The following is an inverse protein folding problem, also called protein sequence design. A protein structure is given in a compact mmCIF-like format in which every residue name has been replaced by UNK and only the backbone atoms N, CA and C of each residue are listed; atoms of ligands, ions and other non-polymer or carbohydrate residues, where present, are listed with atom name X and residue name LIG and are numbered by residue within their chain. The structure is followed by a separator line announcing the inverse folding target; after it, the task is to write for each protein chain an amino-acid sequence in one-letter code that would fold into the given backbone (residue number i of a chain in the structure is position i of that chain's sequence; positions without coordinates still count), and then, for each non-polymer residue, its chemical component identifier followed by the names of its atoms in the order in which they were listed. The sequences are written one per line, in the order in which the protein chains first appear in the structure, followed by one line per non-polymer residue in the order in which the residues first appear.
data_IF_433815530336
#
_entry.id   IF_433815530336
#
_cell.length_a   1.000
_cell.length_b   1.000
_cell.length_c   1.000
_cell.angle_alpha   90.00
_cell.angle_beta   90.00
_cell.angle_gamma   90.00
#
_symmetry.space_group_name_H-M   'P 1'
#
loop_
_entity.id
_entity.type
_entity.pdbx_description
1 polymer ?
#
# COMPACT_ATOMS: atom_id res chain seq x y z
N UNK A 1 -7.50 7.99 5.43
CA UNK A 1 -6.65 6.21 5.02
C UNK A 1 -7.52 5.13 5.75
N UNK A 2 -7.39 5.42 7.19
CA UNK A 2 -7.10 4.18 8.08
C UNK A 2 -8.50 3.69 8.18
N UNK A 3 -9.61 4.77 8.89
CA UNK A 3 -11.07 4.96 8.75
C UNK A 3 -11.79 3.68 7.67
N UNK A 4 -11.64 4.49 6.52
CA UNK A 4 -11.97 4.32 5.23
C UNK A 4 -12.18 3.14 4.71
N UNK A 5 -10.59 2.15 5.46
CA UNK A 5 -9.86 0.61 5.25
C UNK A 5 -10.69 0.15 6.04
N UNK A 6 -11.17 -0.09 7.22
CA UNK A 6 -11.97 -0.30 8.41
C UNK A 6 -13.25 -0.73 8.10
N UNK A 7 -13.54 0.32 7.44
CA UNK A 7 -15.26 0.21 6.94
C UNK A 7 -15.31 -1.00 5.68
N UNK A 8 -14.63 -1.03 4.71
CA UNK A 8 -14.51 -1.64 4.13
C UNK A 8 -14.05 -3.31 3.98
N UNK A 9 -13.70 -3.54 5.54
CA UNK A 9 -13.27 -4.55 6.20
C UNK A 9 -14.34 -5.10 6.93
N UNK A 10 -15.06 -4.44 7.66
CA UNK A 10 -16.30 -4.59 8.22
C UNK A 10 -17.87 -4.48 7.09
N UNK A 11 -17.78 -3.67 5.98
CA UNK A 11 -18.54 -4.01 4.64
C UNK A 11 -18.22 -5.58 4.44
N UNK A 12 -17.17 -6.25 4.37
CA UNK A 12 -16.80 -7.33 3.58
C UNK A 12 -17.45 -8.44 4.78
N UNK A 13 -16.94 -8.49 5.86
CA UNK A 13 -16.99 -9.42 7.25
C UNK A 13 -19.12 -9.37 7.32
N UNK A 14 -19.37 -8.05 7.18
CA UNK A 14 -20.93 -8.10 6.86
C UNK A 14 -21.61 -8.92 5.78
N UNK A 15 -20.85 -8.74 4.26
CA UNK A 15 -21.38 -9.53 3.38
C UNK A 15 -21.10 -10.95 3.72
N UNK A 16 -19.92 -11.53 3.98
CA UNK A 16 -19.23 -13.08 3.60
C UNK A 16 -19.15 -13.73 4.73
N UNK A 17 -19.72 -13.11 6.23
CA UNK A 17 -20.10 -13.66 7.74
C UNK A 17 -18.89 -14.38 8.08
N UNK A 18 -17.50 -13.96 7.68
CA UNK A 18 -16.25 -14.22 7.95
C UNK A 18 -15.57 -13.20 8.20
N UNK A 19 -14.45 -13.31 9.79
CA UNK A 19 -13.56 -12.32 10.14
C UNK A 19 -12.58 -12.37 9.15
N UNK A 20 -11.76 -11.10 8.71
CA UNK A 20 -11.20 -11.24 7.82
C UNK A 20 -9.63 -10.89 8.48
N UNK A 21 -8.81 -12.33 8.47
CA UNK A 21 -7.46 -12.16 8.86
C UNK A 21 -6.64 -12.00 8.23
N UNK A 22 -5.24 -11.38 8.06
CA UNK A 22 -4.13 -11.13 7.72
C UNK A 22 -3.41 -12.46 7.68
N UNK A 23 -2.76 -13.07 6.43
CA UNK A 23 -2.00 -14.14 6.30
C UNK A 23 -0.79 -13.29 5.26
N UNK A 24 0.31 -13.58 6.15
CA UNK A 24 1.60 -13.30 5.43
C UNK A 24 1.92 -13.91 4.37
N UNK A 25 1.00 -14.67 3.78
CA UNK A 25 0.88 -15.84 2.04
C UNK A 25 1.14 -14.56 1.12
N UNK A 26 2.03 -14.54 0.10
CA UNK A 26 2.22 -13.25 -0.75
C UNK A 26 0.57 -13.33 -1.30
N UNK A 27 -0.11 -12.53 -1.24
CA UNK A 27 -1.19 -12.53 -2.44
C UNK A 27 -1.01 -12.35 -3.79
N UNK A 28 -1.20 -13.52 -4.68
CA UNK A 28 -1.07 -13.85 -5.35
C UNK A 28 -2.28 -13.06 -6.26
N UNK A 29 -2.32 -12.16 -6.75
CA UNK A 29 -3.50 -11.40 -7.74
C UNK A 29 -3.07 -11.39 -9.01
N UNK A 30 -3.99 -11.37 -10.26
CA UNK A 30 -4.30 -11.65 -11.55
C UNK A 30 -4.09 -9.56 -11.96
N UNK A 31 -4.54 -8.94 -10.74
CA UNK A 31 -4.60 -7.15 -11.29
C UNK A 31 -3.36 -6.93 -11.37
N UNK A 32 -3.09 -6.13 -12.52
CA UNK A 32 -1.98 -5.50 -12.64
C UNK A 32 -1.59 -4.28 -11.69
N UNK A 33 -2.74 -3.78 -10.99
CA UNK A 33 -2.83 -2.38 -10.15
C UNK A 33 -2.17 -3.38 -8.72
N UNK A 34 -2.48 -4.39 -8.27
CA UNK A 34 -2.15 -5.31 -7.07
C UNK A 34 -0.86 -5.63 -7.33
N UNK A 35 -0.21 -6.45 -8.92
CA UNK A 35 1.10 -6.79 -9.09
C UNK A 35 2.26 -5.06 -8.85
N UNK A 36 1.75 -3.88 -9.32
CA UNK A 36 1.95 -2.91 -9.18
C UNK A 36 2.84 -2.68 -7.90
N UNK A 37 1.56 -2.43 -6.88
CA UNK A 37 1.95 -1.68 -5.69
C UNK A 37 2.51 -2.38 -4.86
N UNK A 38 2.67 -4.16 -4.94
CA UNK A 38 3.38 -4.88 -4.58
C UNK A 38 4.68 -5.13 -5.18
N UNK A 39 5.12 -4.87 -6.09
CA UNK A 39 6.73 -4.63 -6.54
C UNK A 39 6.91 -3.25 -6.11
N UNK A 40 6.25 -2.03 -6.17
CA UNK A 40 6.42 -0.97 -6.05
C UNK A 40 7.01 -0.68 -4.38
N UNK A 41 6.44 -1.31 -3.69
CA UNK A 41 6.41 -2.05 -1.90
C UNK A 41 8.01 -2.26 -1.95
N UNK A 42 8.63 -3.51 -2.62
CA UNK A 42 9.26 -4.47 -2.54
C UNK A 42 10.69 -3.49 -2.85
N UNK A 43 10.31 -2.57 -4.19
CA UNK A 43 11.44 -1.45 -4.74
C UNK A 43 12.03 -0.62 -3.20
N UNK A 44 11.01 0.06 -3.02
CA UNK A 44 11.36 0.81 -1.58
C UNK A 44 11.70 0.28 -1.06
N UNK A 45 11.62 -0.70 -0.15
CA UNK A 45 12.52 -1.94 0.67
C UNK A 45 13.42 -1.78 0.58
N UNK A 46 14.11 -2.19 -0.86
CA UNK A 46 15.49 -2.36 -1.79
C UNK A 46 16.05 -1.16 -0.67
N UNK A 47 15.43 -0.01 -1.35
CA UNK A 47 15.99 1.29 -1.72
C UNK A 47 16.52 1.58 -0.20
N UNK A 48 15.47 1.19 0.78
CA UNK A 48 15.77 1.89 2.23
C UNK A 48 16.63 1.10 2.52
N UNK A 49 16.72 -0.47 2.84
CA UNK A 49 18.16 -1.13 2.94
C UNK A 49 19.54 -0.64 2.54
N UNK A 50 19.37 -0.17 1.04
CA UNK A 50 20.93 0.51 0.69
C UNK A 50 20.95 2.24 1.39
N UNK A 51 20.26 2.91 1.23
CA UNK A 51 20.54 4.09 1.94
C UNK A 51 20.40 4.47 3.25
N UNK A 52 20.27 3.60 4.09
CA UNK A 52 20.08 3.30 5.43
C UNK A 52 21.47 2.86 5.76
N UNK A 53 22.02 1.51 4.66
CA UNK A 53 23.40 1.69 5.15
C UNK A 53 24.39 2.32 5.11
N UNK A 54 24.11 3.20 4.27
CA UNK A 54 25.07 4.36 4.34
C UNK A 54 24.74 5.70 5.14
N UNK A 55 23.23 6.25 5.73
CA UNK A 55 23.24 6.69 6.62
C UNK A 55 22.88 7.71 5.67
N UNK A 56 21.70 7.57 4.50
CA UNK A 56 21.82 8.79 3.65
C UNK A 56 20.10 9.28 3.52
N UNK A 57 19.49 9.15 4.78
CA UNK A 57 18.26 9.40 5.26
C UNK A 57 17.72 10.35 4.31
N UNK A 58 18.30 11.39 3.96
CA UNK A 58 17.48 12.61 3.18
C UNK A 58 16.77 11.75 1.55
N UNK A 59 17.73 10.67 0.86
CA UNK A 59 16.97 10.00 -0.46
C UNK A 59 15.89 9.11 0.40
N UNK A 60 16.15 8.87 1.21
CA UNK A 60 14.57 8.13 1.96
C UNK A 60 13.13 8.95 2.09
N UNK A 61 13.41 9.80 2.30
CA UNK A 61 12.40 10.74 2.73
C UNK A 61 11.39 11.13 1.40
N UNK A 62 11.92 11.80 0.23
CA UNK A 62 11.68 11.67 -0.56
C UNK A 62 10.50 10.87 -1.37
N UNK A 63 11.41 9.45 -1.32
CA UNK A 63 10.43 8.33 -1.31
C UNK A 63 9.74 7.65 -1.27
N UNK A 64 9.34 8.07 0.75
CA UNK A 64 8.34 7.16 1.35
C UNK A 64 7.11 8.88 0.86
N UNK A 65 7.66 9.69 0.88
CA UNK A 65 6.33 10.96 0.54
C UNK A 65 5.69 10.47 -1.08
N UNK A 66 6.49 10.00 -2.20
CA UNK A 66 5.68 9.70 -3.64
C UNK A 66 5.14 8.11 -2.74
N UNK A 67 6.00 7.16 -2.46
CA UNK A 67 5.08 6.29 -1.93
C UNK A 67 3.56 6.14 -1.37
N UNK A 68 3.09 7.19 -0.40
CA UNK A 68 2.40 7.29 0.07
C UNK A 68 1.19 7.96 -1.01
N UNK A 69 1.81 9.05 -1.83
CA UNK A 69 1.06 9.41 -3.10
C UNK A 69 0.61 8.09 -3.90
N UNK A 70 1.26 7.46 -4.18
CA UNK A 70 0.84 6.30 -5.34
C UNK A 70 0.27 5.30 -4.48
N UNK A 71 0.30 4.86 -3.31
CA UNK A 71 -0.64 4.36 -2.78
C UNK A 71 -2.17 4.73 -2.49
N UNK A 72 -2.34 6.29 -2.13
CA UNK A 72 -3.69 7.45 -1.61
C UNK A 72 -4.11 7.57 -3.44
N UNK A 73 -3.41 7.82 -3.63
CA UNK A 73 -4.14 8.77 -5.49
C UNK A 73 -4.22 7.72 -6.67
N UNK A 74 -2.91 6.88 -6.33
CA UNK A 74 -3.13 5.44 -7.88
C UNK A 74 -3.96 4.25 -7.26
N UNK A 75 -3.25 3.63 -6.71
CA UNK A 75 -3.89 2.62 -5.84
C UNK A 75 -5.51 2.18 -5.43
N UNK A 76 -5.47 3.01 -4.54
CA UNK A 76 -6.59 3.07 -3.74
C UNK A 76 -7.84 3.62 -4.69
N UNK A 77 -7.60 4.69 -5.45
CA UNK A 77 -8.44 5.37 -6.11
C UNK A 77 -8.62 4.29 -7.20
N UNK A 78 -7.78 3.76 -7.64
CA UNK A 78 -8.10 3.36 -9.22
C UNK A 78 -8.80 1.86 -8.69
N UNK A 79 -8.75 1.32 -7.67
CA UNK A 79 -9.56 -0.01 -6.92
C UNK A 79 -10.84 0.03 -5.76
N UNK A 80 -10.81 1.34 -6.08
CA UNK A 80 -11.94 1.61 -5.05
C UNK A 80 -13.36 1.31 -5.24
N UNK A 81 -13.63 0.53 -6.64
CA UNK A 81 -14.79 -0.13 -6.91
C UNK A 81 -14.58 -1.98 -6.06
N UNK A 82 -13.14 -2.09 -6.80
CA UNK A 82 -13.09 -3.80 -6.15
C UNK A 82 -12.89 -3.60 -4.47
N UNK A 83 -12.34 -2.88 -3.90
CA UNK A 83 -12.23 -2.75 -2.36
C UNK A 83 -13.71 -2.22 -2.03
N UNK A 84 -14.92 -2.39 -2.22
CA UNK A 84 -16.33 -2.08 -2.65
C UNK A 84 -16.99 -3.41 -2.31
N UNK A 85 -16.65 -4.64 -3.29
CA UNK A 85 -17.27 -5.67 -3.74
C UNK A 85 -17.67 -5.56 -4.67
N UNK A 86 -17.54 -4.97 -5.74
CA UNK A 86 -18.30 -4.27 -7.12
C UNK A 86 -17.82 -5.55 -8.13
N UNK A 87 -16.21 -5.83 -6.97
CA UNK A 87 -16.02 -7.34 -8.43
C UNK A 87 -16.02 -8.57 -8.08
N UNK A 88 -16.72 -8.40 -6.96
CA UNK A 88 -16.86 -10.06 -6.55
C UNK A 88 -16.28 -10.07 -5.13
N UNK A 89 -16.59 -11.21 -4.45
CA UNK A 89 -15.99 -11.65 -3.00
C UNK A 89 -14.81 -12.14 -3.16
N UNK A 90 -14.38 -12.59 -3.94
CA UNK A 90 -12.84 -13.35 -4.11
C UNK A 90 -11.65 -12.31 -4.25
N UNK A 91 -12.52 -11.09 -5.27
CA UNK A 91 -11.45 -10.38 -5.99
C UNK A 91 -11.39 -9.19 -5.06
N UNK A 92 -12.83 -8.61 -4.47
CA UNK A 92 -12.54 -7.92 -2.62
C UNK A 92 -11.94 -8.23 -1.73
N UNK A 93 -11.77 -9.69 -1.57
CA UNK A 93 -10.42 -10.10 -0.42
C UNK A 93 -9.04 -10.08 -0.97
N UNK A 94 -9.04 -10.22 -2.58
CA UNK A 94 -7.56 -9.86 -2.64
C UNK A 94 -6.70 -8.45 -2.98
N UNK A 95 -8.02 -7.78 -3.45
CA UNK A 95 -7.66 -5.99 -2.82
C UNK A 95 -7.62 -5.85 -1.53
N UNK A 96 -7.90 -6.10 -0.57
CA UNK A 96 -8.15 -5.99 0.75
C UNK A 96 -6.83 -6.24 1.02
N UNK A 97 -6.56 -8.41 1.04
CA UNK A 97 -5.36 -8.45 1.33
C UNK A 97 -3.91 -7.74 1.23
N UNK A 98 -4.26 -6.90 -0.15
CA UNK A 98 -3.24 -6.85 -0.94
C UNK A 98 -2.75 -5.27 -0.24
N UNK A 99 -4.18 -4.62 0.13
CA UNK A 99 -4.10 -3.08 0.50
C UNK A 99 -3.45 -3.29 2.32
N UNK A 100 -4.22 -4.15 2.75
CA UNK A 100 -3.61 -4.75 4.27
C UNK A 100 -1.82 -4.71 4.38
N UNK A 101 -1.30 -5.81 3.54
CA UNK A 101 0.09 -6.03 3.65
C UNK A 101 0.96 -4.75 3.15
N UNK A 102 0.76 -3.93 1.84
CA UNK A 102 0.99 -2.61 1.62
C UNK A 102 0.76 -1.43 3.06
N UNK A 103 -0.07 -1.32 3.42
CA UNK A 103 -0.15 -0.62 4.68
C UNK A 103 0.49 -0.84 5.54
N UNK A 104 0.46 -2.06 6.03
CA UNK A 104 1.02 -2.81 7.05
C UNK A 104 3.06 -2.81 6.93
N UNK A 105 3.70 -2.62 5.99
CA UNK A 105 4.69 -2.43 5.53
C UNK A 105 5.11 -1.29 5.93
N UNK A 106 4.20 -0.48 5.14
CA UNK A 106 4.58 1.19 5.03
C UNK A 106 4.45 1.24 6.59
N UNK A 107 3.64 1.16 7.19
CA UNK A 107 3.58 1.12 8.90
C UNK A 107 4.80 0.81 9.09
N UNK A 108 5.49 0.06 9.13
CA UNK A 108 6.92 -0.64 9.60
C UNK A 108 8.11 0.43 9.06
N UNK A 109 7.91 0.69 7.79
CA UNK A 109 8.78 1.67 7.03
C UNK A 109 8.88 2.68 7.81
N UNK A 110 7.97 3.73 7.76
CA UNK A 110 7.35 4.70 9.14
C UNK A 110 8.01 5.21 10.38
N UNK A 111 8.46 3.66 10.77
CA UNK A 111 8.31 3.62 12.11
C UNK A 111 9.77 4.73 13.11
N UNK A 112 10.61 4.65 12.46
CA UNK A 112 11.86 5.39 12.67
C UNK A 112 11.47 7.12 11.83
N UNK A 113 11.04 7.63 11.17
CA UNK A 113 11.05 8.55 10.53
C UNK A 113 9.44 9.35 11.24
N UNK A 114 8.45 8.56 11.82
CA UNK A 114 6.78 9.14 12.23
C UNK A 114 7.03 8.13 13.10
N UNK A 115 7.44 8.00 14.29
CA UNK A 115 6.92 7.25 15.21
C UNK A 115 5.67 6.96 16.04
N UNK A 116 5.00 8.05 16.37
CA UNK A 116 3.62 8.37 16.84
C UNK A 116 2.43 7.90 15.14
N UNK A 117 3.14 8.21 14.18
CA UNK A 117 2.21 8.01 13.39
C UNK A 117 1.76 6.85 13.15
N UNK A 118 2.87 6.07 13.15
CA UNK A 118 3.12 4.54 12.88
C UNK A 118 2.20 4.04 13.93
N UNK A 119 2.73 3.97 15.09
CA UNK A 119 2.36 3.56 15.77
C UNK A 119 0.70 3.55 16.03
N UNK A 120 -0.14 4.79 16.06
CA UNK A 120 -1.13 4.60 15.87
C UNK A 120 -1.98 3.95 14.51
N UNK A 121 -1.32 3.82 13.52
CA UNK A 121 -1.87 3.16 12.64
C UNK A 121 -1.52 2.22 12.76
N UNK A 122 -0.48 1.12 13.69
CA UNK A 122 -0.40 -0.22 13.80
C UNK A 122 -1.38 -0.70 14.73
N UNK A 123 -1.70 0.26 15.63
CA UNK A 123 -2.46 -0.10 16.92
C UNK A 123 -3.92 -0.57 16.44
N UNK A 124 -4.42 -0.04 15.00
CA UNK A 124 -5.92 -0.16 14.04
C UNK A 124 -5.52 -1.43 13.35
N UNK A 125 -4.10 -1.83 13.40
CA UNK A 125 -4.43 -2.93 12.23
C UNK A 125 -3.97 -3.80 13.09
N UNK A 126 -4.00 -3.99 14.41
CA UNK A 126 -3.47 -4.81 15.18
C UNK A 126 -4.39 -5.99 15.05
N UNK A 127 -5.90 -5.77 15.46
CA UNK A 127 -6.50 -6.49 15.68
C UNK A 127 -6.84 -7.63 14.37
N UNK A 128 -6.09 -7.31 13.30
CA UNK A 128 -6.76 -7.94 11.97
C UNK A 128 -5.15 -8.45 11.60
N UNK A 129 -4.04 -9.05 12.48
CA UNK A 129 -2.74 -9.51 12.95
C UNK A 129 -3.20 -10.57 13.64
N UNK A 130 -2.41 -11.60 13.11
CA UNK A 130 -2.49 -13.37 13.90
C UNK A 130 -1.78 -12.72 15.35
N UNK A 131 -2.78 -13.37 16.12
CA UNK A 131 -1.80 -13.08 17.91
C UNK A 131 -0.80 -13.74 18.06
N UNK A 132 0.05 -12.97 18.22
CA UNK A 132 1.76 -13.25 18.29
C UNK A 132 2.28 -12.34 19.53
N UNK A 133 3.38 -13.46 20.32
CA UNK A 133 3.88 -12.62 21.42
C UNK A 133 4.15 -11.17 21.04
N UNK A 134 4.47 -10.68 19.68
CA UNK A 134 5.47 -9.34 20.23
C UNK A 134 4.80 -7.86 19.06
N UNK A 135 3.20 -8.56 19.15
CA UNK A 135 2.43 -7.64 18.60
C UNK A 135 2.38 -6.05 19.01
N UNK A 136 2.29 -5.95 19.95
CA UNK A 136 1.58 -5.32 21.02
C UNK A 136 2.34 -3.31 20.35
N UNK A 137 3.59 -3.06 19.84
CA UNK A 137 3.83 -1.74 18.89
C UNK A 137 4.72 -2.14 17.77
N UNK A 138 4.58 -0.87 16.88
CA UNK A 138 5.12 -1.45 15.31
C UNK A 138 7.02 -1.27 15.97
N UNK A 139 6.93 -0.52 16.90
CA UNK A 139 8.54 -0.71 17.18
C UNK A 139 9.67 -1.55 17.86
N UNK A 140 8.30 -2.48 17.70
CA UNK A 140 8.94 -4.17 18.42
C UNK A 140 9.45 -5.13 16.95
N UNK A 141 8.65 -4.29 15.55
CA UNK A 141 8.73 -5.02 14.75
C UNK A 141 10.17 -4.98 13.84
N UNK A 142 10.83 -5.67 13.93
CA UNK A 142 11.91 -5.77 12.12
C UNK A 142 11.28 -4.70 10.96
N UNK A 143 12.01 -4.26 10.13
CA UNK A 143 11.18 -3.73 9.17
C UNK A 143 11.71 -5.06 8.28
N UNK A 144 10.69 -5.28 7.16
CA UNK A 144 11.04 -6.74 6.29
C UNK A 144 11.67 -6.30 5.32
N UNK A 145 12.56 -7.86 5.15
CA UNK A 145 13.35 -7.40 3.97
C UNK A 145 12.84 -7.64 2.34
N UNK A 146 13.37 -6.95 1.48
CA UNK A 146 12.59 -6.78 0.12
C UNK A 146 12.88 -8.81 -0.46
N UNK A 147 11.72 -8.79 -1.27
CA UNK A 147 11.61 -9.88 -1.78
C UNK A 147 11.76 -9.81 -3.81
N UNK A 148 12.89 -9.89 -4.04
CA UNK A 148 13.25 -9.34 -5.02
C UNK A 148 12.56 -10.42 -6.11
N UNK A 149 12.08 -11.33 -5.95
CA UNK A 149 11.36 -12.09 -6.98
C UNK A 149 9.98 -11.69 -7.47
N UNK A 150 9.37 -10.52 -6.09
CA UNK A 150 8.20 -10.22 -6.58
C UNK A 150 8.58 -8.52 -7.16
N UNK A 151 9.94 -8.20 -7.56
CA UNK A 151 10.11 -7.11 -8.01
C UNK A 151 9.93 -7.32 -9.63
N UNK A 152 8.90 -6.30 -10.32
CA UNK A 152 8.35 -6.73 -11.64
C UNK A 152 8.94 -4.90 -12.47
N UNK A 153 9.89 -4.79 -12.78
CA UNK A 153 10.53 -3.29 -13.84
C UNK A 153 9.27 -3.11 -15.07
N UNK A 154 9.03 -4.09 -15.29
CA UNK A 154 8.01 -3.82 -16.50
C UNK A 154 6.61 -3.51 -15.87
N UNK A 155 6.40 -4.01 -15.27
CA UNK A 155 4.92 -3.47 -13.94
C UNK A 155 5.03 -1.99 -13.90
N UNK A 156 6.18 -1.56 -13.43
CA UNK A 156 6.35 -0.60 -12.79
C UNK A 156 6.44 0.61 -13.52
N UNK A 157 6.61 0.38 -15.01
CA UNK A 157 6.99 1.52 -16.34
C UNK A 157 6.05 1.38 -17.01
N UNK A 158 4.97 0.13 -17.03
CA UNK A 158 3.58 0.70 -17.45
C UNK A 158 2.84 1.50 -17.05
N UNK A 159 2.61 1.14 -15.47
CA UNK A 159 1.86 1.98 -14.53
C UNK A 159 2.72 3.23 -14.76
N UNK A 160 3.96 3.56 -14.85
CA UNK A 160 4.37 5.11 -14.52
C UNK A 160 4.00 5.94 -16.06
N UNK A 161 3.75 4.97 -17.03
CA UNK A 161 3.69 5.78 -18.58
C UNK A 161 1.89 5.94 -18.40
N UNK A 162 1.13 5.11 -17.65
CA UNK A 162 -0.41 5.60 -17.53
C UNK A 162 -0.47 6.38 -16.84
N UNK A 163 0.36 6.85 -15.99
CA UNK A 163 0.61 8.02 -14.55
C UNK A 163 0.51 9.06 -15.57
N UNK A 164 1.85 9.09 -16.70
CA UNK A 164 2.11 10.16 -16.90
C UNK A 164 1.11 10.65 -17.90
N UNK A 165 0.21 10.33 -19.47
CA UNK A 165 -0.71 10.04 -19.79
C UNK A 165 -1.79 10.62 -19.20
N UNK A 166 -2.15 10.17 -17.68
CA UNK A 166 -3.54 10.86 -17.17
C UNK A 166 -3.34 11.85 -16.46
N UNK A 167 -2.01 12.75 -16.25
CA UNK A 167 -1.69 13.91 -15.67
C UNK A 167 -1.19 14.69 -16.88
N UNK A 168 -0.85 14.26 -18.35
CA UNK A 168 -0.83 15.49 -19.32
C UNK A 168 -2.34 15.48 -19.64
N UNK A 169 -3.01 14.73 -19.72
CA UNK A 169 -4.63 14.90 -20.19
C UNK A 169 -5.34 15.81 -19.05
N UNK A 170 -5.41 15.34 -17.84
CA UNK A 170 -5.82 16.38 -16.54
C UNK A 170 -5.26 18.14 -16.93
N UNK A 171 -3.42 18.49 -16.68
CA UNK A 171 -3.01 19.72 -17.61
C UNK A 171 -3.96 20.11 -18.67
N UNK A 172 -4.08 19.60 -19.23
CA UNK A 172 -4.93 20.18 -20.72
C UNK A 172 -6.08 20.29 -20.77
N UNK A 173 -6.69 19.48 -19.65
CA UNK A 173 -8.13 19.97 -19.52
C UNK A 173 -8.20 21.37 -18.21
N UNK A 174 -7.19 21.25 -17.48
CA UNK A 174 -6.94 21.94 -16.59
C UNK A 174 -6.54 23.72 -17.30
N UNK A 175 -5.91 23.66 -18.13
CA UNK A 175 -5.42 24.89 -18.50
C UNK A 175 -6.80 25.16 -19.75
N UNK A 176 -7.38 24.51 -20.02
CA UNK A 176 -8.89 24.56 -21.15
C UNK A 176 -9.88 25.71 -19.86
N UNK A 177 -10.06 24.98 -19.03
CA UNK A 177 -10.82 25.80 -18.42
C UNK A 177 -10.47 26.61 -17.67
N UNK A 178 -9.56 27.29 -17.20
CA UNK A 178 -8.77 28.53 -17.07
C UNK A 178 -8.42 29.52 -18.00
N UNK A 179 -8.91 29.72 -19.06
CA UNK A 179 -8.84 30.20 -20.62
C UNK A 179 -10.35 30.79 -20.51
N UNK A 180 -11.00 30.20 -20.06
CA UNK A 180 -12.68 30.47 -20.31
C UNK A 180 -12.87 31.67 -18.87
#
# INVERSE_FOLDING_TARGET
MPYSFMQNIEGFESSENREFIFDDSSPSSDNIMDQWILSFTQTLLKLLKEEMKFYRLYNVVPKLVKYIDNLTNWYVRMNRRRLKGEGGSKDCELALRTLFSVIYTMVRINAPFTPFLSEFMYQRLLPLLPKTKNNESVHYQMIPQAKEELISEETERAVFHMQTVIDLGRIVRDRKDNSR
#
